data_IF_749428559924
#
_entry.id   IF_749428559924
#
_cell.length_a   1.000
_cell.length_b   1.000
_cell.length_c   1.000
_cell.angle_alpha   90.00
_cell.angle_beta   90.00
_cell.angle_gamma   90.00
#
_symmetry.space_group_name_H-M   'P 1'
#
loop_
_entity.id
_entity.type
_entity.pdbx_description
1 polymer ?
#
# COMPACT_ATOMS: atom_id res chain seq x y z
N UNK A 1 -24.76 1.46 -66.19
CA UNK A 1 -24.45 3.04 -66.37
C UNK A 1 -23.68 3.69 -65.14
N UNK A 2 -22.82 3.32 -65.10
CA UNK A 2 -21.13 3.23 -66.48
C UNK A 2 -20.93 4.76 -66.96
N UNK A 3 -20.08 5.26 -65.69
CA UNK A 3 -18.74 5.92 -66.27
C UNK A 3 -18.19 7.11 -66.69
N UNK A 4 -17.08 8.54 -66.58
CA UNK A 4 -15.69 8.17 -66.88
C UNK A 4 -15.39 9.08 -66.44
N UNK A 5 -13.67 8.34 -65.41
CA UNK A 5 -12.64 9.14 -65.76
C UNK A 5 -12.49 10.93 -65.87
N UNK A 6 -11.21 11.57 -65.77
CA UNK A 6 -10.02 10.83 -64.96
C UNK A 6 -8.57 12.11 -65.20
N UNK A 7 -7.58 11.73 -64.57
CA UNK A 7 -6.10 11.67 -64.61
C UNK A 7 -5.61 13.48 -64.83
N UNK A 8 -4.26 13.76 -64.60
CA UNK A 8 -3.11 13.05 -64.10
C UNK A 8 -1.72 14.70 -63.81
N UNK A 9 -0.85 14.26 -62.54
CA UNK A 9 0.31 14.62 -63.47
C UNK A 9 0.88 14.86 -61.74
N UNK A 10 1.98 14.37 -61.49
CA UNK A 10 3.37 15.38 -61.27
C UNK A 10 4.39 15.49 -61.68
N UNK A 11 5.43 15.69 -61.08
CA UNK A 11 6.54 15.35 -60.06
C UNK A 11 6.93 16.18 -58.99
N UNK A 12 7.85 16.03 -58.71
CA UNK A 12 8.88 15.03 -57.77
C UNK A 12 10.16 15.54 -57.50
N UNK A 13 11.15 14.35 -57.02
CA UNK A 13 12.44 14.68 -56.13
C UNK A 13 12.51 16.26 -55.44
N UNK A 14 13.63 16.24 -54.11
CA UNK A 14 13.97 15.14 -53.74
C UNK A 14 14.93 16.00 -51.93
N UNK A 15 15.43 15.01 -50.92
CA UNK A 15 15.87 15.34 -50.19
C UNK A 15 16.08 14.33 -48.69
N UNK A 16 16.77 13.56 -48.35
CA UNK A 16 17.10 12.38 -47.41
C UNK A 16 17.38 13.07 -45.92
N UNK A 17 16.49 12.51 -44.93
CA UNK A 17 17.14 12.11 -43.62
C UNK A 17 17.08 10.88 -42.65
N UNK A 18 17.44 9.93 -42.84
CA UNK A 18 16.56 9.33 -41.23
C UNK A 18 16.66 9.39 -40.08
N UNK A 19 16.33 8.63 -39.01
CA UNK A 19 16.77 8.07 -37.62
C UNK A 19 15.86 7.19 -37.17
N UNK A 20 16.19 6.36 -36.55
CA UNK A 20 15.20 4.51 -36.59
C UNK A 20 15.47 4.54 -35.04
N UNK A 21 13.99 3.38 -35.08
CA UNK A 21 13.32 2.94 -34.16
C UNK A 21 14.18 1.40 -33.57
N UNK A 22 15.01 1.81 -32.48
CA UNK A 22 15.35 0.77 -31.57
C UNK A 22 14.36 -0.20 -31.56
N UNK A 23 13.99 -1.27 -31.95
CA UNK A 23 13.38 -2.94 -31.11
C UNK A 23 14.51 -3.90 -30.78
N UNK A 24 13.79 -4.40 -29.98
CA UNK A 24 15.10 -5.56 -28.50
C UNK A 24 15.34 -6.95 -29.63
N UNK A 25 16.32 -7.03 -29.50
CA UNK A 25 16.42 -8.46 -29.79
C UNK A 25 17.76 -9.61 -28.79
N UNK A 26 17.28 -10.39 -28.72
CA UNK A 26 18.23 -11.37 -27.24
C UNK A 26 19.92 -11.97 -28.46
N UNK A 27 20.59 -11.87 -27.35
CA UNK A 27 21.56 -12.13 -27.58
C UNK A 27 22.29 -13.39 -26.45
N UNK A 28 22.41 -14.11 -27.01
CA UNK A 28 22.91 -15.54 -26.73
C UNK A 28 24.61 -15.24 -26.54
N UNK A 29 25.32 -15.36 -25.35
CA UNK A 29 26.78 -15.03 -25.71
C UNK A 29 27.35 -16.65 -25.57
N UNK A 30 28.26 -16.61 -26.82
CA UNK A 30 28.90 -18.02 -27.35
C UNK A 30 30.35 -17.83 -26.48
N UNK A 31 31.29 -18.51 -26.03
CA UNK A 31 32.49 -19.12 -25.92
C UNK A 31 33.19 -18.55 -26.72
N UNK A 32 34.85 -17.75 -26.78
CA UNK A 32 35.58 -17.30 -27.30
C UNK A 32 37.02 -17.80 -26.68
N UNK A 33 37.01 -19.10 -27.62
CA UNK A 33 38.86 -19.44 -26.90
C UNK A 33 39.80 -18.53 -28.00
N UNK A 34 40.60 -17.49 -27.25
CA UNK A 34 41.65 -17.31 -28.78
C UNK A 34 43.08 -17.64 -28.39
N UNK A 35 43.19 -19.15 -29.41
CA UNK A 35 44.57 -19.58 -29.59
C UNK A 35 44.70 -18.58 -30.18
N UNK A 36 46.81 -18.13 -29.73
CA UNK A 36 47.60 -17.41 -30.67
C UNK A 36 48.72 -18.21 -30.94
N UNK A 37 49.52 -18.71 -31.95
CA UNK A 37 50.35 -19.64 -32.72
C UNK A 37 51.37 -18.81 -33.07
N UNK A 38 52.56 -19.07 -32.68
CA UNK A 38 53.65 -18.51 -33.96
C UNK A 38 54.47 -20.17 -34.18
N UNK A 39 54.97 -20.07 -34.93
CA UNK A 39 55.79 -20.85 -35.40
C UNK A 39 57.70 -20.83 -35.97
N UNK A 40 58.41 -21.44 -35.74
CA UNK A 40 59.64 -21.09 -36.34
C UNK A 40 60.08 -22.57 -36.58
N UNK A 41 60.72 -23.30 -37.60
CA UNK A 41 60.74 -24.51 -38.05
C UNK A 41 62.00 -24.67 -38.13
N UNK A 42 63.09 -25.33 -37.27
CA UNK A 42 64.20 -25.57 -37.82
C UNK A 42 65.02 -27.41 -37.84
N UNK A 43 64.73 -28.11 -38.98
CA UNK A 43 64.83 -29.51 -38.89
C UNK A 43 66.57 -29.71 -39.72
N UNK A 44 67.30 -30.15 -38.57
CA UNK A 44 68.65 -30.58 -38.67
C UNK A 44 68.68 -32.27 -38.11
N UNK A 45 69.68 -32.94 -39.14
CA UNK A 45 69.83 -34.57 -38.20
C UNK A 45 71.38 -34.42 -37.38
N UNK A 46 71.12 -35.48 -36.40
CA UNK A 46 72.74 -36.09 -36.41
C UNK A 46 72.94 -35.38 -36.02
N UNK A 47 73.92 -35.80 -34.68
CA UNK A 47 75.33 -35.65 -34.20
C UNK A 47 75.33 -36.61 -32.77
N UNK A 48 76.32 -37.07 -33.05
CA UNK A 48 76.92 -38.87 -31.94
C UNK A 48 76.52 -38.22 -30.48
N UNK A 49 76.19 -39.11 -30.03
CA UNK A 49 76.20 -39.21 -28.13
C UNK A 49 77.47 -39.13 -27.67
N UNK A 50 77.65 -37.66 -27.44
CA UNK A 50 79.19 -37.36 -26.33
C UNK A 50 78.79 -37.48 -24.67
N UNK A 51 79.39 -37.97 -24.03
CA UNK A 51 79.29 -37.95 -22.30
C UNK A 51 78.35 -36.67 -21.93
N UNK A 52 77.42 -36.80 -20.96
CA UNK A 52 76.88 -35.62 -20.38
C UNK A 52 77.68 -34.91 -19.35
N UNK A 53 77.52 -33.46 -19.83
CA UNK A 53 78.49 -32.55 -19.14
C UNK A 53 77.63 -32.43 -17.90
N UNK A 54 77.68 -32.75 -16.95
CA UNK A 54 76.54 -32.29 -16.28
C UNK A 54 76.29 -30.60 -15.82
N UNK A 55 75.47 -29.77 -16.55
CA UNK A 55 75.25 -28.02 -16.45
C UNK A 55 74.79 -28.62 -14.72
N UNK A 56 75.46 -28.07 -13.88
CA UNK A 56 75.26 -27.27 -12.82
C UNK A 56 73.65 -26.76 -12.83
N UNK A 57 72.51 -26.82 -12.60
CA UNK A 57 71.38 -25.99 -12.55
C UNK A 57 71.95 -25.14 -11.87
N UNK A 58 71.53 -24.18 -11.95
CA UNK A 58 71.75 -22.95 -10.78
C UNK A 58 71.01 -23.43 -9.53
N UNK A 59 71.51 -23.34 -9.04
CA UNK A 59 71.09 -23.72 -7.90
C UNK A 59 69.86 -22.42 -7.32
N UNK A 60 68.26 -22.25 -7.54
CA UNK A 60 67.37 -21.56 -7.56
C UNK A 60 67.74 -21.29 -6.15
N UNK A 61 67.73 -19.69 -5.69
CA UNK A 61 68.44 -19.32 -4.52
C UNK A 61 66.80 -19.89 -3.69
N UNK A 62 67.23 -20.27 -2.37
CA UNK A 62 66.09 -21.12 -1.84
C UNK A 62 65.03 -19.85 -0.81
N UNK A 63 64.12 -19.82 -1.39
CA UNK A 63 62.96 -19.43 -0.76
C UNK A 63 63.43 -19.05 0.50
N UNK A 64 62.85 -18.10 0.70
CA UNK A 64 63.29 -17.53 2.89
C UNK A 64 61.53 -17.26 3.47
N UNK A 65 60.51 -17.74 2.02
CA UNK A 65 59.50 -16.42 2.70
C UNK A 65 58.09 -17.91 2.24
N UNK A 66 57.35 -18.29 2.50
CA UNK A 66 56.18 -18.37 1.69
C UNK A 66 55.77 -17.35 1.16
N UNK A 67 54.98 -17.86 -0.15
CA UNK A 67 54.65 -16.61 -1.02
C UNK A 67 52.79 -16.17 -1.28
N UNK A 68 52.11 -15.46 -1.56
CA UNK A 68 51.16 -15.75 -1.94
C UNK A 68 51.25 -15.58 -3.79
N UNK A 69 50.49 -16.69 -3.97
CA UNK A 69 50.04 -16.74 -5.53
C UNK A 69 48.66 -15.88 -5.97
N UNK A 70 47.54 -16.62 -5.38
CA UNK A 70 46.28 -16.17 -5.47
C UNK A 70 45.62 -15.64 -4.37
N UNK A 71 44.92 -14.33 -4.00
CA UNK A 71 44.41 -14.08 -2.95
C UNK A 71 43.50 -14.73 -2.31
N UNK A 72 42.73 -14.99 -1.21
CA UNK A 72 41.38 -15.34 -0.18
C UNK A 72 40.28 -14.68 -0.60
N UNK A 73 39.36 -15.61 -0.75
CA UNK A 73 38.13 -14.76 -1.13
C UNK A 73 36.52 -15.62 -0.65
N UNK A 74 36.06 -14.31 0.37
CA UNK A 74 34.90 -14.77 0.74
C UNK A 74 33.79 -14.55 -0.14
N UNK A 75 33.08 -16.19 0.03
CA UNK A 75 32.11 -16.22 -0.22
C UNK A 75 30.83 -16.47 1.04
N UNK A 76 29.16 -15.72 0.33
CA UNK A 76 27.97 -15.68 1.66
C UNK A 76 27.62 -14.59 1.30
N UNK A 77 26.77 -14.19 1.87
CA UNK A 77 25.96 -13.00 1.96
C UNK A 77 26.74 -12.54 3.60
N UNK A 78 27.27 -11.13 3.20
CA UNK A 78 27.04 -10.41 4.09
C UNK A 78 25.87 -9.76 5.00
N UNK A 79 25.54 -10.96 5.62
CA UNK A 79 24.00 -9.85 6.57
C UNK A 79 24.22 -10.93 8.02
N UNK A 80 23.65 -9.92 8.87
CA UNK A 80 23.05 -10.52 10.13
C UNK A 80 22.70 -11.99 10.00
N UNK A 81 23.24 -13.08 10.99
CA UNK A 81 23.02 -14.12 10.92
C UNK A 81 23.28 -15.12 10.00
N UNK A 82 23.66 -14.51 8.60
CA UNK A 82 24.43 -15.39 7.85
C UNK A 82 25.62 -15.95 7.81
N UNK A 83 26.33 -17.22 7.44
CA UNK A 83 27.67 -17.36 7.55
C UNK A 83 28.79 -16.96 6.01
N UNK A 84 29.53 -16.53 6.53
CA UNK A 84 30.71 -16.09 5.61
C UNK A 84 31.90 -17.55 5.29
N UNK A 85 31.94 -17.70 4.06
CA UNK A 85 32.81 -18.89 3.81
C UNK A 85 34.58 -18.42 3.24
N UNK A 86 35.42 -18.10 4.14
CA UNK A 86 36.67 -17.82 3.43
C UNK A 86 37.26 -19.06 2.58
N UNK A 87 37.88 -19.17 0.99
CA UNK A 87 39.26 -19.69 0.19
C UNK A 87 40.61 -19.06 1.27
N UNK A 88 41.11 -20.18 1.35
CA UNK A 88 42.67 -20.09 1.55
C UNK A 88 43.57 -19.13 0.96
N UNK A 89 43.08 -18.77 -0.07
CA UNK A 89 44.01 -18.48 -1.48
C UNK A 89 44.63 -19.92 -2.20
N UNK A 90 46.02 -19.40 -2.77
CA UNK A 90 46.82 -20.57 -3.13
C UNK A 90 48.27 -19.98 -2.59
N UNK A 91 49.39 -20.25 -2.38
CA UNK A 91 50.44 -20.34 -1.85
C UNK A 91 51.64 -21.25 -2.48
N UNK A 92 52.95 -20.68 -2.36
CA UNK A 92 54.09 -21.12 -2.68
C UNK A 92 54.61 -21.20 -1.43
N UNK A 93 55.75 -22.74 -1.11
CA UNK A 93 55.19 -23.60 -1.92
C UNK A 93 53.96 -24.16 -1.24
N UNK A 94 53.61 -25.36 -2.28
CA UNK A 94 52.21 -25.67 -1.83
C UNK A 94 51.62 -26.37 -1.06
N UNK A 95 52.26 -26.99 0.33
CA UNK A 95 52.55 -27.40 1.37
C UNK A 95 52.71 -26.59 2.25
N UNK A 96 51.99 -25.26 2.44
CA UNK A 96 52.42 -24.70 3.14
C UNK A 96 51.00 -24.80 4.19
N UNK A 97 51.11 -24.40 5.36
CA UNK A 97 50.10 -24.95 6.75
C UNK A 97 49.26 -23.57 6.60
N UNK A 98 48.03 -23.58 6.15
CA UNK A 98 46.85 -22.47 6.59
C UNK A 98 46.03 -21.92 7.71
N UNK A 99 45.93 -20.81 7.98
CA UNK A 99 45.09 -20.50 9.43
C UNK A 99 44.72 -19.22 9.20
N UNK A 100 43.33 -19.08 9.78
CA UNK A 100 42.55 -18.11 9.59
C UNK A 100 42.33 -17.12 10.80
N UNK A 101 42.49 -16.05 10.79
CA UNK A 101 41.76 -14.82 11.32
C UNK A 101 40.65 -13.94 11.10
N UNK A 102 39.33 -13.73 11.56
CA UNK A 102 38.37 -12.74 11.33
C UNK A 102 38.36 -11.81 11.86
N UNK A 103 38.27 -10.63 11.11
CA UNK A 103 38.48 -9.44 11.79
C UNK A 103 37.11 -8.25 11.46
N UNK A 104 36.91 -7.44 12.38
CA UNK A 104 36.18 -6.49 12.33
C UNK A 104 36.18 -5.29 12.38
N UNK A 105 36.12 -4.56 12.03
CA UNK A 105 36.72 -3.13 10.94
C UNK A 105 38.29 -3.02 11.51
N UNK A 106 38.94 -4.01 11.42
CA UNK A 106 40.05 -4.08 10.84
C UNK A 106 40.84 -5.04 12.35
N UNK A 107 40.38 -5.54 13.55
CA UNK A 107 40.22 -5.78 14.73
C UNK A 107 40.28 -7.45 14.84
N UNK A 108 41.56 -8.25 15.52
CA UNK A 108 40.90 -9.56 15.43
C UNK A 108 39.37 -9.92 16.08
N UNK A 109 38.76 -11.01 15.44
CA UNK A 109 37.49 -11.35 16.35
C UNK A 109 37.92 -12.56 17.20
N UNK A 110 38.41 -12.41 18.78
CA UNK A 110 38.64 -13.62 19.60
C UNK A 110 37.87 -15.08 19.43
N UNK A 111 38.44 -15.98 18.88
CA UNK A 111 38.16 -17.02 18.38
C UNK A 111 37.81 -17.78 17.22
N UNK A 112 37.35 -16.56 16.27
CA UNK A 112 37.17 -16.31 15.07
C UNK A 112 38.51 -17.25 14.00
N UNK A 113 39.00 -18.36 14.11
CA UNK A 113 39.57 -18.54 13.49
C UNK A 113 39.21 -20.21 12.47
N UNK A 114 38.20 -20.44 12.60
CA UNK A 114 37.95 -21.41 11.12
C UNK A 114 37.13 -20.82 10.02
N UNK A 115 37.81 -21.73 9.08
CA UNK A 115 37.39 -20.93 7.65
C UNK A 115 36.18 -20.55 7.31
N UNK A 116 35.38 -20.85 8.24
CA UNK A 116 33.79 -20.11 8.16
C UNK A 116 33.60 -19.00 9.08
N UNK A 117 32.74 -17.83 9.14
CA UNK A 117 32.22 -17.11 10.43
C UNK A 117 30.93 -17.02 10.18
N UNK A 118 30.06 -17.04 11.09
CA UNK A 118 28.99 -16.99 11.25
C UNK A 118 28.36 -15.13 11.89
N UNK A 119 28.13 -14.47 11.12
CA UNK A 119 28.04 -13.10 11.47
C UNK A 119 26.95 -13.18 12.74
N UNK A 120 27.44 -12.11 13.67
CA UNK A 120 26.52 -12.02 15.03
C UNK A 120 26.16 -10.23 15.12
N UNK A 121 25.52 -10.16 16.34
CA UNK A 121 25.06 -8.69 16.69
C UNK A 121 25.67 -7.90 16.62
N UNK A 122 27.41 -8.25 17.25
CA UNK A 122 28.61 -7.10 16.40
C UNK A 122 28.84 -6.51 15.42
N UNK A 123 28.75 -7.76 14.63
CA UNK A 123 29.81 -7.57 13.25
C UNK A 123 27.99 -6.58 12.51
N UNK A 124 27.00 -6.36 12.45
CA UNK A 124 26.01 -5.32 12.40
C UNK A 124 26.46 -3.97 12.02
N UNK A 125 26.52 -3.44 10.61
CA UNK A 125 27.11 -2.43 10.01
C UNK A 125 28.35 -2.11 10.55
N UNK A 126 29.55 -2.95 10.74
CA UNK A 126 30.96 -3.21 11.00
C UNK A 126 31.21 -3.75 9.62
N UNK A 127 32.21 -3.51 9.32
CA UNK A 127 33.22 -4.12 8.28
C UNK A 127 33.83 -5.27 8.83
N UNK A 128 33.16 -6.40 7.95
CA UNK A 128 34.04 -7.38 8.30
C UNK A 128 35.06 -7.91 7.03
N UNK A 129 35.97 -8.74 7.63
CA UNK A 129 37.49 -9.62 6.64
C UNK A 129 37.99 -10.46 7.41
N UNK A 130 38.62 -11.69 6.14
CA UNK A 130 39.31 -12.38 7.11
C UNK A 130 40.73 -12.13 6.81
N UNK A 131 41.88 -12.73 7.72
CA UNK A 131 43.19 -12.35 7.36
C UNK A 131 43.61 -14.11 7.08
N UNK A 132 44.33 -14.43 6.56
CA UNK A 132 45.03 -16.02 6.36
C UNK A 132 46.22 -15.96 6.23
N UNK A 133 47.02 -16.58 7.16
CA UNK A 133 48.45 -16.69 7.78
C UNK A 133 48.63 -18.16 6.43
N UNK A 134 50.00 -18.18 6.18
CA UNK A 134 49.90 -18.75 5.56
C UNK A 134 51.56 -19.80 5.89
N UNK A 135 51.90 -20.70 6.66
CA UNK A 135 53.52 -21.09 7.44
C UNK A 135 54.16 -22.31 6.66
N UNK A 136 55.35 -22.38 6.82
CA UNK A 136 56.17 -23.61 6.62
C UNK A 136 57.44 -23.71 7.71
N UNK A 137 58.00 -24.74 7.89
CA UNK A 137 58.36 -24.92 9.27
C UNK A 137 60.01 -24.49 8.80
N UNK A 138 60.78 -24.12 7.65
CA UNK A 138 61.62 -23.66 7.66
C UNK A 138 61.40 -21.90 6.87
N UNK A 139 60.22 -21.30 6.55
CA UNK A 139 60.19 -20.20 5.60
C UNK A 139 59.98 -19.53 6.48
N UNK A 140 59.61 -18.20 6.28
CA UNK A 140 58.84 -16.82 7.06
C UNK A 140 57.47 -17.00 6.72
N UNK A 141 56.62 -16.83 7.70
CA UNK A 141 55.09 -16.66 7.53
C UNK A 141 54.68 -15.95 6.13
N UNK A 142 53.48 -15.84 5.52
CA UNK A 142 52.94 -14.72 4.92
C UNK A 142 51.18 -14.50 4.96
N UNK A 143 51.19 -13.44 5.16
CA UNK A 143 49.74 -13.02 5.88
C UNK A 143 49.25 -12.21 4.18
N UNK A 144 47.94 -12.73 3.99
CA UNK A 144 47.05 -11.40 3.27
C UNK A 144 45.67 -11.91 3.98
N UNK A 145 45.25 -10.55 3.42
CA UNK A 145 43.61 -10.45 3.78
C UNK A 145 42.38 -10.38 2.87
N UNK A 146 41.17 -10.29 3.01
CA UNK A 146 40.23 -9.73 1.81
C UNK A 146 39.98 -8.72 2.00
N UNK A 147 39.24 -7.86 1.09
CA UNK A 147 38.59 -6.60 1.53
C UNK A 147 37.85 -7.05 1.97
N UNK A 148 37.33 -5.62 2.90
CA UNK A 148 36.19 -5.76 3.92
C UNK A 148 34.68 -5.42 3.58
N UNK A 149 33.98 -6.89 4.02
CA UNK A 149 32.63 -6.34 3.34
C UNK A 149 31.40 -5.90 4.61
N UNK A 150 30.28 -5.15 4.80
CA UNK A 150 29.88 -4.07 5.52
C UNK A 150 28.82 -4.89 5.42
N UNK A 151 28.62 -5.66 7.09
CA UNK A 151 27.20 -6.41 7.29
C UNK A 151 26.49 -5.63 7.42
N UNK A 152 24.94 -6.09 6.27
CA UNK A 152 23.82 -5.34 6.68
C UNK A 152 23.04 -6.03 7.21
N UNK A 153 21.73 -5.18 7.29
CA UNK A 153 20.68 -6.23 8.13
C UNK A 153 19.80 -7.53 7.17
N UNK A 154 19.56 -8.33 8.51
CA UNK A 154 18.87 -9.61 7.78
C UNK A 154 17.48 -9.35 7.35
N UNK A 155 16.97 -10.33 6.64
CA UNK A 155 15.54 -9.70 5.67
C UNK A 155 14.58 -10.68 6.13
N UNK A 156 13.61 -9.98 6.56
CA UNK A 156 11.99 -10.37 7.27
C UNK A 156 11.35 -11.05 5.99
N UNK A 157 10.95 -12.27 5.43
CA UNK A 157 10.34 -12.87 4.73
C UNK A 157 8.77 -13.28 5.32
N UNK A 158 8.09 -12.25 4.28
CA UNK A 158 6.77 -12.95 4.01
C UNK A 158 6.35 -14.35 3.93
N UNK A 159 6.04 -14.95 4.75
CA UNK A 159 5.66 -16.86 3.81
C UNK A 159 4.46 -16.80 4.27
N UNK A 160 3.32 -16.30 4.81
CA UNK A 160 2.17 -16.08 4.61
C UNK A 160 1.29 -14.62 4.39
N UNK A 161 0.41 -13.91 3.13
CA UNK A 161 -0.08 -13.23 3.83
C UNK A 161 -0.92 -12.95 4.25
N UNK A 162 -1.15 -11.69 5.34
CA UNK A 162 -1.72 -11.38 5.94
C UNK A 162 -3.62 -11.36 5.81
N UNK A 163 -4.74 -11.50 6.65
CA UNK A 163 -5.88 -11.95 5.96
C UNK A 163 -6.92 -11.25 6.27
N UNK A 164 -7.72 -10.95 5.83
CA UNK A 164 -8.72 -9.80 6.44
C UNK A 164 -10.06 -10.43 6.82
N UNK A 165 -10.58 -10.68 8.04
CA UNK A 165 -11.64 -11.53 8.46
C UNK A 165 -12.86 -10.75 9.24
N UNK A 166 -14.16 -11.24 9.27
CA UNK A 166 -15.71 -10.43 9.51
C UNK A 166 -16.48 -10.11 8.25
N UNK A 167 -17.49 -9.26 8.92
CA UNK A 167 -18.65 -9.12 8.50
C UNK A 167 -18.42 -7.89 7.80
N UNK A 168 -18.35 -7.79 6.50
CA UNK A 168 -18.23 -7.03 5.41
C UNK A 168 -19.52 -5.44 5.27
N UNK A 169 -20.32 -5.69 6.63
CA UNK A 169 -21.07 -4.43 6.58
C UNK A 169 -20.91 -3.24 7.62
N UNK A 170 -21.14 -1.79 7.06
CA UNK A 170 -21.23 -0.77 7.82
C UNK A 170 -21.59 -0.70 9.72
N UNK A 171 -20.50 -0.23 10.41
CA UNK A 171 -20.71 -0.26 11.73
C UNK A 171 -20.41 -2.00 12.32
N UNK A 172 -19.74 -3.19 11.69
CA UNK A 172 -19.69 -4.18 11.95
C UNK A 172 -17.50 -4.28 11.99
N UNK A 173 -16.65 -5.17 12.77
CA UNK A 173 -15.58 -4.92 12.84
C UNK A 173 -14.87 -5.95 11.85
N UNK A 174 -13.70 -5.63 11.23
CA UNK A 174 -13.21 -6.34 10.73
C UNK A 174 -11.85 -6.89 11.29
N UNK A 175 -11.13 -8.13 10.94
CA UNK A 175 -10.03 -8.17 11.93
C UNK A 175 -8.61 -8.63 11.10
N UNK A 176 -7.92 -7.87 10.87
CA UNK A 176 -6.43 -8.66 10.68
C UNK A 176 -5.74 -9.58 11.09
N UNK A 177 -5.09 -10.82 10.70
CA UNK A 177 -4.22 -11.77 10.82
C UNK A 177 -2.76 -11.19 10.48
N UNK A 178 -1.91 -11.68 11.44
CA UNK A 178 -0.82 -11.18 10.98
C UNK A 178 0.47 -11.52 9.69
N UNK A 179 -0.11 -12.54 9.11
CA UNK A 179 0.73 -13.13 8.01
C UNK A 179 1.58 -14.32 8.92
N UNK A 180 2.71 -15.04 8.38
CA UNK A 180 3.45 -15.69 9.27
C UNK A 180 4.91 -14.88 7.92
N UNK A 181 5.64 -14.82 9.06
CA UNK A 181 7.18 -14.37 8.87
C UNK A 181 8.31 -15.22 9.38
N UNK A 182 9.61 -15.11 8.46
CA UNK A 182 10.41 -16.16 8.65
C UNK A 182 11.20 -15.86 9.82
N UNK A 183 10.74 -15.42 10.73
CA UNK A 183 11.13 -15.29 12.05
C UNK A 183 10.29 -15.04 13.10
N UNK A 184 9.75 -15.80 14.58
CA UNK A 184 8.90 -15.05 15.54
C UNK A 184 9.65 -13.88 16.12
N UNK A 185 8.87 -13.16 16.86
CA UNK A 185 9.55 -12.19 17.82
C UNK A 185 9.57 -10.28 17.24
N UNK A 186 8.60 -10.20 16.07
CA UNK A 186 8.62 -9.68 15.21
C UNK A 186 7.41 -8.50 16.12
N UNK A 187 7.49 -7.15 15.97
CA UNK A 187 7.29 -6.08 16.15
C UNK A 187 6.11 -5.66 15.30
N UNK A 188 4.25 -5.71 14.88
CA UNK A 188 3.83 -5.45 14.09
C UNK A 188 3.26 -3.98 14.25
N UNK A 189 3.13 -3.50 13.05
CA UNK A 189 1.71 -2.58 12.75
C UNK A 189 0.81 -2.20 11.11
N UNK A 190 -0.06 -2.31 11.86
CA UNK A 190 -1.05 -2.24 10.56
C UNK A 190 -1.44 -0.94 10.34
N UNK A 191 -1.77 -1.10 9.17
CA UNK A 191 -2.50 0.24 8.32
C UNK A 191 -3.52 -0.76 7.44
N UNK A 192 -4.87 0.32 7.76
CA UNK A 192 -5.90 -0.14 6.70
C UNK A 192 -6.54 0.80 5.52
N UNK A 193 -6.24 0.14 4.56
CA UNK A 193 -6.55 0.69 3.01
C UNK A 193 -7.99 0.75 2.13
N UNK A 194 -8.61 1.58 1.89
CA UNK A 194 -10.01 2.02 1.29
C UNK A 194 -9.33 2.42 -0.51
N UNK A 195 -9.92 0.96 -1.40
CA UNK A 195 -9.40 1.36 -2.66
C UNK A 195 -8.17 1.65 -2.65
N UNK A 196 -6.84 1.03 -2.37
CA UNK A 196 -5.39 0.85 -2.30
C UNK A 196 -5.20 2.86 -1.75
N UNK A 197 -6.01 3.24 -1.24
CA UNK A 197 -5.87 4.87 -0.64
C UNK A 197 -5.95 4.37 1.12
N UNK A 198 -4.79 5.03 1.50
CA UNK A 198 -4.43 4.78 3.49
C UNK A 198 -5.83 5.46 4.14
N UNK A 199 -6.45 5.02 4.57
CA UNK A 199 -7.39 4.86 5.83
C UNK A 199 -6.24 6.05 6.95
N UNK A 200 -6.62 7.54 7.02
CA UNK A 200 -6.07 8.11 7.88
C UNK A 200 -6.92 7.37 9.65
N UNK A 201 -5.68 7.86 10.32
CA UNK A 201 -5.96 7.30 11.98
C UNK A 201 -5.86 5.29 11.70
N UNK A 202 -6.43 4.77 11.17
CA UNK A 202 -6.86 3.44 10.51
C UNK A 202 -5.51 2.30 11.13
N UNK A 203 -4.89 2.61 11.88
CA UNK A 203 -3.47 1.94 12.55
C UNK A 203 -3.83 0.50 12.92
N UNK A 204 -4.74 0.09 13.89
CA UNK A 204 -4.72 -0.79 14.79
C UNK A 204 -5.00 -1.97 14.01
N UNK A 205 -5.34 -3.48 14.52
CA UNK A 205 -5.20 -4.77 14.26
C UNK A 205 -6.69 -5.02 13.69
N UNK A 206 -7.66 -4.55 14.56
CA UNK A 206 -8.63 -4.11 14.19
C UNK A 206 -9.44 -3.24 13.47
N UNK A 207 -10.48 -3.45 12.58
CA UNK A 207 -11.05 -1.87 11.79
C UNK A 207 -12.91 -1.83 12.10
N UNK A 208 -13.19 -0.80 12.76
CA UNK A 208 -15.07 -0.53 12.32
C UNK A 208 -15.48 0.08 11.03
N UNK A 209 -15.95 -0.15 10.22
CA UNK A 209 -16.17 -0.33 9.10
C UNK A 209 -16.60 1.23 9.34
N UNK A 210 -16.41 2.09 8.72
CA UNK A 210 -17.22 3.21 8.58
C UNK A 210 -17.87 3.64 7.48
N UNK A 211 -18.95 5.08 7.37
CA UNK A 211 -20.23 4.97 6.53
C UNK A 211 -19.14 4.97 4.57
N UNK A 212 -18.48 6.16 4.66
CA UNK A 212 -17.83 6.14 3.34
C UNK A 212 -16.62 5.07 3.05
N UNK A 213 -16.95 3.90 4.01
CA UNK A 213 -16.18 2.37 3.29
C UNK A 213 -16.97 1.65 2.27
N UNK A 214 -18.79 1.71 2.98
CA UNK A 214 -19.77 1.58 2.20
C UNK A 214 -19.74 1.47 0.41
N UNK A 215 -19.81 0.45 -0.44
CA UNK A 215 -19.18 0.52 -1.82
C UNK A 215 -17.93 0.28 -2.59
N UNK A 216 -17.02 0.48 -1.74
CA UNK A 216 -15.01 0.01 -1.85
C UNK A 216 -15.10 -1.12 -1.13
N UNK A 217 -13.79 -1.47 -1.35
CA UNK A 217 -12.71 -2.47 -0.68
C UNK A 217 -12.12 -2.30 0.04
N UNK A 218 -12.02 -2.99 0.99
CA UNK A 218 -11.15 -2.34 2.23
C UNK A 218 -9.60 -3.22 2.14
N UNK A 219 -8.21 -3.43 2.31
CA UNK A 219 -7.39 -3.89 2.80
C UNK A 219 -6.45 -3.99 3.57
N UNK A 220 -5.48 -4.41 4.20
CA UNK A 220 -4.36 -4.15 5.59
C UNK A 220 -3.17 -4.29 4.80
N UNK A 221 -2.09 -3.40 5.38
CA UNK A 221 -0.87 -3.42 5.14
C UNK A 221 -0.42 -4.17 6.61
N UNK A 222 0.06 -5.15 6.93
CA UNK A 222 0.95 -5.66 7.98
C UNK A 222 2.73 -5.21 8.00
N UNK A 223 3.65 -4.23 8.24
CA UNK A 223 4.78 -3.78 8.86
C UNK A 223 5.46 -4.47 9.59
N UNK A 224 6.39 -5.55 9.62
CA UNK A 224 7.03 -6.32 10.53
C UNK A 224 8.50 -5.79 10.56
N UNK A 225 9.19 -5.40 11.85
CA UNK A 225 10.33 -5.14 12.14
C UNK A 225 10.93 -5.87 13.37
N UNK A 226 11.96 -5.71 13.31
CA UNK A 226 13.15 -7.15 14.58
C UNK A 226 14.51 -6.24 14.34
N UNK A 227 15.24 -6.11 15.42
CA UNK A 227 16.28 -5.46 15.54
C UNK A 227 17.38 -6.85 14.80
N UNK A 228 18.25 -5.97 14.14
CA UNK A 228 19.09 -6.54 13.41
C UNK A 228 18.70 -6.94 11.62
N UNK A 229 17.08 -6.69 11.57
CA UNK A 229 16.13 -6.90 10.15
C UNK A 229 16.29 -5.70 9.59
N UNK A 230 15.85 -5.93 8.19
CA UNK A 230 15.54 -4.87 7.78
C UNK A 230 13.78 -4.75 7.81
N UNK A 231 13.28 -3.51 8.09
CA UNK A 231 11.45 -3.64 7.99
C UNK A 231 10.94 -3.93 6.89
N UNK A 232 9.81 -4.70 6.61
CA UNK A 232 9.44 -4.97 5.72
C UNK A 232 8.15 -5.29 5.96
N UNK A 233 7.12 -5.32 5.06
CA UNK A 233 5.65 -5.16 5.15
C UNK A 233 5.14 -6.30 4.07
N UNK A 234 3.65 -6.68 4.62
CA UNK A 234 3.16 -8.11 3.36
C UNK A 234 1.43 -6.85 3.54
N UNK A 235 0.87 -6.82 2.67
CA UNK A 235 -0.69 -6.78 2.10
C UNK A 235 -1.51 -7.96 2.31
N UNK A 236 -2.54 -7.48 2.54
CA UNK A 236 -3.69 -8.78 2.36
C UNK A 236 -4.24 -8.54 1.00
N UNK A 237 -5.19 -9.68 0.49
CA UNK A 237 -5.59 -9.30 -0.92
C UNK A 237 -6.79 -8.04 -0.26
N UNK A 238 -7.44 -7.50 -1.70
CA UNK A 238 -8.60 -6.57 -1.29
C UNK A 238 -9.91 -7.30 -0.73
N UNK A 239 -10.65 -6.84 -0.19
CA UNK A 239 -11.94 -7.23 0.29
C UNK A 239 -13.10 -7.13 -1.19
N UNK A 240 -13.99 -8.15 -0.76
CA UNK A 240 -15.09 -8.01 -1.28
C UNK A 240 -15.61 -6.61 -1.21
N UNK A 241 -16.71 -6.30 -1.52
CA UNK A 241 -17.58 -4.30 -1.81
C UNK A 241 -18.05 -4.61 -0.18
N UNK A 242 -17.98 -3.44 0.56
CA UNK A 242 -18.74 -3.38 1.80
C UNK A 242 -20.16 -3.13 1.72
N UNK A 243 -21.03 -3.66 2.30
CA UNK A 243 -22.04 -3.72 2.11
C UNK A 243 -22.95 -2.57 3.35
N UNK A 244 -24.05 -1.79 3.11
CA UNK A 244 -24.83 -1.68 4.32
C UNK A 244 -25.40 -2.17 5.69
N UNK A 245 -25.59 -1.57 6.41
CA UNK A 245 -26.05 -2.56 7.54
C UNK A 245 -26.91 -3.76 7.43
N UNK A 246 -27.98 -3.31 6.50
CA UNK A 246 -28.69 -3.77 6.19
C UNK A 246 -28.94 -4.28 4.67
N UNK A 247 -29.41 -5.31 4.24
CA UNK A 247 -29.72 -5.24 2.35
C UNK A 247 -30.82 -4.40 2.11
N UNK A 248 -31.20 -4.46 1.19
CA UNK A 248 -32.61 -3.93 0.63
C UNK A 248 -33.67 -4.60 1.25
N UNK A 249 -35.18 -4.30 2.13
CA UNK A 249 -36.05 -4.77 1.80
C UNK A 249 -37.17 -4.35 1.68
N UNK A 250 -36.78 -2.89 1.02
CA UNK A 250 -37.95 -1.69 0.36
C UNK A 250 -37.65 -1.13 -0.29
N UNK A 251 -37.90 -1.19 -1.45
CA UNK A 251 -37.60 0.33 -2.24
C UNK A 251 -38.73 1.16 -2.03
N UNK A 252 -38.50 2.60 -2.99
CA UNK A 252 -39.13 3.68 -2.32
C UNK A 252 -39.52 4.70 -3.35
N UNK A 253 -39.93 4.69 -4.39
CA UNK A 253 -40.07 5.74 -5.07
C UNK A 253 -40.50 7.21 -4.84
N UNK A 254 -39.23 8.47 -5.42
CA UNK A 254 -39.65 9.93 -5.19
C UNK A 254 -40.05 10.84 -5.87
N UNK A 255 -40.38 11.39 -6.06
CA UNK A 255 -40.06 12.97 -7.43
C UNK A 255 -39.52 13.64 -6.53
N UNK A 256 -38.66 15.08 -7.17
CA UNK A 256 -38.47 16.29 -6.99
C UNK A 256 -38.82 17.13 -7.43
N UNK A 257 -39.53 18.51 -6.61
CA UNK A 257 -40.28 19.51 -7.45
C UNK A 257 -39.72 20.63 -6.58
N UNK A 258 -40.12 21.92 -7.11
CA UNK A 258 -40.03 23.50 -6.18
C UNK A 258 -41.41 23.90 -6.55
N UNK A 259 -41.74 24.69 -4.93
CA UNK A 259 -42.90 25.18 -4.90
C UNK A 259 -42.65 27.06 -4.61
N UNK A 260 -42.39 27.72 -5.66
CA UNK A 260 -41.99 28.98 -5.59
C UNK A 260 -40.74 29.67 -5.11
N UNK A 261 -39.91 28.27 -4.51
CA UNK A 261 -38.51 28.56 -3.87
C UNK A 261 -37.82 28.88 -5.30
N UNK A 262 -36.47 29.96 -4.88
CA UNK A 262 -35.65 30.52 -6.16
C UNK A 262 -34.00 29.44 -5.92
N UNK A 263 -33.98 28.83 -4.49
CA UNK A 263 -32.64 27.96 -4.39
C UNK A 263 -32.70 26.78 -5.53
N UNK A 264 -31.53 26.71 -5.54
CA UNK A 264 -30.99 25.65 -6.86
C UNK A 264 -31.78 24.21 -6.52
N UNK A 265 -32.33 23.52 -7.22
CA UNK A 265 -32.74 22.36 -7.63
C UNK A 265 -32.58 21.05 -7.64
N UNK A 266 -30.89 21.48 -8.64
CA UNK A 266 -30.30 20.70 -8.91
C UNK A 266 -29.36 20.27 -7.88
N UNK A 267 -28.84 21.49 -7.37
CA UNK A 267 -28.17 20.77 -5.67
C UNK A 267 -29.04 20.37 -4.69
N UNK A 268 -30.00 20.79 -4.75
CA UNK A 268 -31.31 20.41 -3.92
C UNK A 268 -31.39 18.63 -3.99
N UNK A 269 -31.18 18.46 -5.17
CA UNK A 269 -31.91 16.68 -5.96
C UNK A 269 -30.13 15.87 -5.17
N UNK A 270 -29.09 16.48 -5.53
CA UNK A 270 -28.29 15.49 -5.24
C UNK A 270 -28.13 15.57 -4.11
N UNK A 271 -27.89 16.53 -3.05
CA UNK A 271 -27.96 16.60 -1.70
C UNK A 271 -28.92 15.88 -0.33
N UNK A 272 -30.21 15.71 -1.26
CA UNK A 272 -31.29 14.91 -0.58
C UNK A 272 -30.85 13.53 -1.07
N UNK A 273 -30.40 12.79 -2.45
CA UNK A 273 -30.38 11.80 -2.62
C UNK A 273 -29.24 11.31 -1.87
N UNK A 274 -27.76 12.05 -1.84
CA UNK A 274 -26.60 11.52 -1.16
C UNK A 274 -27.66 11.26 0.44
N UNK A 275 -28.01 12.05 0.97
CA UNK A 275 -28.73 11.70 2.49
C UNK A 275 -29.64 10.36 2.40
N UNK A 276 -30.68 10.38 1.38
CA UNK A 276 -31.68 9.18 1.25
C UNK A 276 -30.15 7.70 0.98
N UNK A 277 -29.26 7.94 0.48
CA UNK A 277 -28.71 6.61 0.62
C UNK A 277 -27.42 6.54 1.22
N UNK A 278 -27.29 7.60 2.39
CA UNK A 278 -26.35 7.22 3.39
C UNK A 278 -26.10 5.94 4.07
N UNK A 279 -25.57 5.12 4.60
CA UNK A 279 -24.86 4.38 4.74
C UNK A 279 -25.86 4.48 6.88
N UNK A 280 -25.38 5.95 7.07
CA UNK A 280 -26.06 6.11 8.69
C UNK A 280 -27.49 6.46 8.37
N UNK A 281 -28.03 6.56 7.39
CA UNK A 281 -29.73 7.20 7.33
C UNK A 281 -30.38 5.74 7.03
N UNK A 282 -32.04 6.04 6.63
CA UNK A 282 -33.09 4.83 6.25
C UNK A 282 -32.25 4.25 5.40
N UNK A 283 -31.67 4.39 4.27
CA UNK A 283 -30.99 2.98 3.49
C UNK A 283 -29.98 2.08 4.45
N UNK A 284 -29.64 2.94 5.74
CA UNK A 284 -28.77 1.67 6.58
C UNK A 284 -29.82 1.03 7.36
N UNK A 285 -31.40 1.01 7.66
CA UNK A 285 -32.42 0.35 8.05
C UNK A 285 -32.82 -0.30 6.87
N UNK A 286 -32.12 -0.68 5.44
CA UNK A 286 -33.01 -1.68 4.21
C UNK A 286 -33.55 -0.51 3.40
N UNK A 287 -33.98 0.46 3.18
CA UNK A 287 -35.04 1.22 2.43
C UNK A 287 -34.13 1.83 1.28
N UNK A 288 -34.40 1.70 0.42
CA UNK A 288 -33.56 1.96 -1.11
C UNK A 288 -34.69 3.04 -1.58
N UNK A 289 -34.34 4.68 -1.96
CA UNK A 289 -34.79 5.29 -2.40
C UNK A 289 -34.29 5.49 -3.79
N UNK A 290 -35.87 5.39 -4.96
CA UNK A 290 -35.52 6.01 -6.33
C UNK A 290 -35.88 7.14 -6.48
N UNK A 291 -35.27 7.88 -6.91
CA UNK A 291 -35.92 9.36 -7.56
C UNK A 291 -36.90 8.86 -9.16
N UNK A 292 -37.48 9.35 -9.63
CA UNK A 292 -38.32 9.57 -10.75
C UNK A 292 -39.13 10.35 -11.24
N UNK A 293 -39.18 10.88 -12.61
CA UNK A 293 -39.92 12.03 -13.23
C UNK A 293 -41.05 12.59 -12.58
N UNK A 294 -41.83 11.96 -12.45
CA UNK A 294 -42.93 12.50 -11.51
C UNK A 294 -43.76 11.05 -10.68
N UNK A 295 -44.62 11.75 -9.45
CA UNK A 295 -44.95 10.88 -8.66
C UNK A 295 -44.49 9.84 -7.93
N UNK A 296 -44.49 9.11 -7.99
CA UNK A 296 -43.36 7.84 -6.59
C UNK A 296 -44.21 7.76 -5.07
N UNK A 297 -43.70 6.96 -4.55
CA UNK A 297 -44.49 7.03 -2.87
C UNK A 297 -44.73 8.50 -2.46
N UNK A 298 -43.74 9.57 -2.19
CA UNK A 298 -43.73 10.85 -2.20
C UNK A 298 -43.26 11.71 -3.01
N UNK A 299 -43.41 13.19 -2.87
CA UNK A 299 -42.54 14.25 -3.60
C UNK A 299 -42.05 15.41 -2.96
N UNK A 300 -40.88 15.04 -3.00
CA UNK A 300 -39.85 16.27 -2.31
C UNK A 300 -39.57 17.58 -2.77
N UNK A 301 -40.44 18.02 -1.98
CA UNK A 301 -40.66 19.39 -2.11
C UNK A 301 -39.62 20.44 -1.81
N UNK A 302 -39.39 21.13 -2.58
CA UNK A 302 -37.97 22.76 -2.24
C UNK A 302 -39.17 23.92 -2.11
N UNK A 303 -39.94 24.28 -1.03
CA UNK A 303 -40.51 25.24 -1.05
C UNK A 303 -40.02 26.74 -0.39
N UNK A 304 -40.96 27.56 -0.70
CA UNK A 304 -40.38 29.14 -0.51
C UNK A 304 -41.21 29.60 0.39
N UNK A 305 -40.40 30.11 1.60
CA UNK A 305 -40.89 29.97 3.24
C UNK A 305 -42.50 30.23 3.15
N UNK A 306 -42.89 31.31 2.41
CA UNK A 306 -44.04 31.87 2.33
C UNK A 306 -45.23 30.76 1.90
N UNK A 307 -44.93 29.87 1.15
CA UNK A 307 -45.61 29.22 0.18
C UNK A 307 -45.78 27.29 1.24
N UNK A 308 -45.43 27.50 2.78
CA UNK A 308 -45.37 26.25 3.25
C UNK A 308 -46.72 25.72 4.04
N UNK A 309 -47.60 27.42 4.65
CA UNK A 309 -48.53 27.14 5.19
C UNK A 309 -50.13 26.77 4.15
N UNK A 310 -49.75 26.86 2.79
CA UNK A 310 -50.82 26.62 2.27
C UNK A 310 -50.85 25.30 1.54
N UNK A 311 -50.00 24.40 2.37
CA UNK A 311 -49.42 22.77 2.28
C UNK A 311 -51.10 22.25 3.67
N UNK A 312 -50.62 22.84 4.24
CA UNK A 312 -52.18 22.94 5.79
C UNK A 312 -51.81 23.64 6.91
N UNK A 313 -52.93 24.20 7.64
CA UNK A 313 -52.82 24.96 8.91
C UNK A 313 -51.71 24.69 9.86
N UNK A 314 -51.53 23.66 9.83
CA UNK A 314 -50.48 22.65 10.91
C UNK A 314 -48.80 22.94 10.53
N UNK A 315 -48.84 23.67 9.03
CA UNK A 315 -47.14 23.93 8.76
C UNK A 315 -47.09 25.35 8.74
N UNK A 316 -45.93 25.51 8.77
CA UNK A 316 -45.83 27.18 9.53
C UNK A 316 -44.38 27.35 8.55
N UNK A 317 -44.39 28.98 8.21
CA UNK A 317 -43.98 29.38 6.72
C UNK A 317 -42.11 29.50 7.46
N UNK A 318 -41.93 29.01 9.13
CA UNK A 318 -41.13 29.20 9.62
C UNK A 318 -39.94 28.01 9.69
N UNK A 319 -40.69 26.76 9.31
CA UNK A 319 -40.02 25.54 9.28
C UNK A 319 -39.82 24.81 8.30
N UNK A 320 -39.91 23.17 8.23
CA UNK A 320 -39.93 22.15 7.15
C UNK A 320 -41.28 21.53 7.47
N UNK A 321 -42.13 20.65 7.00
CA UNK A 321 -43.24 19.70 7.28
C UNK A 321 -43.72 18.51 6.53
N UNK A 322 -44.26 17.70 7.09
CA UNK A 322 -44.89 16.57 5.91
C UNK A 322 -46.36 16.53 5.82
N UNK A 323 -47.20 16.59 4.72
CA UNK A 323 -48.18 16.80 4.53
C UNK A 323 -49.05 15.53 3.50
N UNK A 324 -49.34 14.35 3.74
CA UNK A 324 -49.67 13.56 3.04
C UNK A 324 -48.68 12.57 2.37
N UNK A 325 -48.41 12.80 0.85
CA UNK A 325 -47.44 13.06 0.07
C UNK A 325 -46.17 13.36 -0.14
N UNK A 326 -46.53 14.40 0.27
CA UNK A 326 -45.86 16.17 0.17
C UNK A 326 -44.98 16.34 1.70
N UNK A 327 -43.41 15.94 0.96
CA UNK A 327 -42.11 15.98 2.07
C UNK A 327 -41.65 17.48 1.77
N UNK A 328 -42.14 18.74 2.44
CA UNK A 328 -41.31 19.91 2.59
C UNK A 328 -40.39 20.31 3.03
N UNK A 329 -39.22 20.35 2.53
CA UNK A 329 -38.40 21.11 2.61
C UNK A 329 -38.39 23.14 2.24
N UNK A 330 -38.27 23.97 3.32
CA UNK A 330 -38.27 25.12 3.75
C UNK A 330 -37.26 25.43 3.17
N UNK A 331 -37.16 26.62 2.34
CA UNK A 331 -35.87 26.93 1.54
C UNK A 331 -35.16 27.85 2.43
N UNK A 332 -35.67 28.65 3.18
CA UNK A 332 -34.97 29.54 4.03
C UNK A 332 -33.51 28.74 5.32
N UNK A 333 -34.94 27.79 5.70
CA UNK A 333 -33.76 26.65 6.11
C UNK A 333 -33.16 26.03 5.21
N UNK A 334 -33.36 25.52 4.63
CA UNK A 334 -32.53 24.55 3.75
C UNK A 334 -31.16 25.05 3.12
N UNK A 335 -31.46 26.82 3.03
CA UNK A 335 -30.32 27.86 2.74
C UNK A 335 -29.46 28.43 3.77
N UNK A 336 -30.17 28.52 5.17
CA UNK A 336 -29.51 28.96 6.20
C UNK A 336 -29.62 28.12 7.30
N UNK A 337 -30.30 27.15 7.17
CA UNK A 337 -30.31 26.47 8.91
C UNK A 337 -30.81 27.57 9.67
N UNK A 338 -31.00 27.10 11.21
CA UNK A 338 -31.51 27.18 12.60
C UNK A 338 -30.53 28.01 13.28
N UNK A 339 -30.83 28.91 14.07
CA UNK A 339 -29.47 29.25 15.33
C UNK A 339 -29.06 28.21 16.10
N UNK A 340 -29.70 27.55 16.30
CA UNK A 340 -29.75 26.11 17.36
C UNK A 340 -28.44 25.65 16.54
N UNK A 341 -28.35 25.12 14.99
CA UNK A 341 -27.37 24.66 14.48
C UNK A 341 -26.13 25.30 14.46
N UNK A 342 -26.23 26.61 14.14
CA UNK A 342 -25.04 27.04 14.12
C UNK A 342 -24.36 27.78 15.63
N UNK A 343 -25.38 27.78 16.76
CA UNK A 343 -24.31 27.36 17.68
C UNK A 343 -23.67 26.49 18.24
N UNK A 344 -24.21 25.23 17.14
CA UNK A 344 -24.05 23.51 17.55
C UNK A 344 -22.45 22.93 16.79
N UNK A 345 -22.06 24.64 16.10
CA UNK A 345 -20.81 24.16 15.22
C UNK A 345 -21.04 23.87 14.12
N UNK A 346 -22.31 22.81 13.44
CA UNK A 346 -22.42 21.92 12.60
C UNK A 346 -22.63 22.57 11.23
N UNK A 347 -22.02 21.98 10.62
CA UNK A 347 -22.19 22.49 9.05
C UNK A 347 -23.65 22.81 8.68
N UNK A 348 -23.87 23.53 7.31
CA UNK A 348 -25.25 24.08 6.85
C UNK A 348 -25.55 22.67 6.07
N UNK A 349 -24.34 21.94 5.66
CA UNK A 349 -24.98 20.18 4.71
C UNK A 349 -25.33 19.40 5.56
N UNK A 350 -25.05 19.52 7.18
CA UNK A 350 -25.61 18.43 8.00
C UNK A 350 -26.67 18.89 8.70
N UNK A 351 -27.50 20.50 8.51
CA UNK A 351 -28.20 20.56 8.70
C UNK A 351 -29.58 20.13 7.65
N UNK A 352 -28.48 19.91 6.31
CA UNK A 352 -29.59 19.21 5.36
C UNK A 352 -29.87 17.83 4.77
N UNK A 353 -28.94 17.55 5.97
CA UNK A 353 -29.36 15.53 6.17
C UNK A 353 -29.90 15.39 6.96
N UNK A 354 -30.32 16.68 8.13
CA UNK A 354 -30.83 16.30 9.47
C UNK A 354 -32.31 16.58 8.95
N UNK A 355 -32.84 17.75 8.06
CA UNK A 355 -34.50 18.18 7.94
C UNK A 355 -34.75 17.10 6.73
N UNK A 356 -33.71 16.83 6.19
CA UNK A 356 -34.18 15.62 4.72
C UNK A 356 -34.29 14.02 5.81
N UNK A 357 -33.55 14.07 6.59
CA UNK A 357 -33.48 12.52 7.31
C UNK A 357 -35.33 12.77 8.41
N UNK A 358 -35.43 14.02 8.52
CA UNK A 358 -36.58 13.88 10.19
C UNK A 358 -38.09 14.31 8.56
N UNK A 359 -38.41 14.97 7.65
CA UNK A 359 -39.59 14.81 7.47
C UNK A 359 -40.08 13.73 6.66
N UNK A 360 -38.46 13.15 5.80
CA UNK A 360 -38.98 11.46 5.28
C UNK A 360 -38.93 10.69 6.63
N UNK A 361 -38.80 11.03 7.63
CA UNK A 361 -39.03 9.93 8.66
C UNK A 361 -40.64 10.09 9.18
N UNK A 362 -40.72 11.39 9.01
CA UNK A 362 -42.22 11.39 9.33
C UNK A 362 -43.03 10.92 8.05
N UNK A 363 -42.85 10.61 6.59
CA UNK A 363 -43.37 9.89 5.96
C UNK A 363 -43.43 8.44 5.98
N UNK A 364 -42.10 8.05 6.74
CA UNK A 364 -42.23 6.99 6.80
C UNK A 364 -42.68 6.06 8.10
N UNK A 365 -44.03 7.04 8.57
CA UNK A 365 -44.36 6.84 10.10
C UNK A 365 -44.07 6.78 11.32
N UNK A 366 -42.58 7.49 11.35
CA UNK A 366 -42.05 7.94 12.41
C UNK A 366 -42.41 9.19 12.76
N UNK A 367 -43.08 9.75 14.69
CA UNK A 367 -43.34 10.20 15.00
C UNK A 367 -42.10 11.33 15.93
N UNK A 368 -42.33 12.96 16.40
CA UNK A 368 -41.47 13.05 17.31
C UNK A 368 -40.83 12.40 17.96
N UNK A 369 -39.08 12.62 18.18
CA UNK A 369 -38.65 11.74 19.60
C UNK A 369 -38.70 13.03 20.72
N UNK A 370 -38.05 12.94 21.70
CA UNK A 370 -37.32 13.66 23.13
C UNK A 370 -36.17 13.54 22.83
N UNK A 371 -35.31 14.53 23.67
CA UNK A 371 -33.85 14.31 23.91
C UNK A 371 -33.39 13.31 24.74
N UNK A 372 -33.10 12.62 24.56
CA UNK A 372 -32.44 11.48 25.45
C UNK A 372 -31.31 11.93 26.84
N UNK A 373 -31.56 12.98 27.04
CA UNK A 373 -31.11 13.91 28.01
C UNK A 373 -29.48 14.37 27.12
N UNK A 374 -28.90 15.08 28.65
CA UNK A 374 -27.44 16.04 28.10
C UNK A 374 -26.54 15.54 27.42
N UNK A 375 -25.86 16.07 26.32
CA UNK A 375 -24.56 15.51 25.76
C UNK A 375 -25.05 14.33 25.08
N UNK A 376 -25.84 13.45 24.81
CA UNK A 376 -26.65 12.19 24.06
C UNK A 376 -26.49 12.81 22.61
N UNK A 377 -26.40 11.99 21.50
CA UNK A 377 -26.49 12.57 20.60
C UNK A 377 -28.32 12.67 20.18
N UNK A 378 -29.01 13.70 19.70
CA UNK A 378 -30.57 13.96 19.35
C UNK A 378 -30.55 12.64 18.35
N UNK A 379 -32.12 12.42 18.43
CA UNK A 379 -32.55 11.01 17.89
C UNK A 379 -33.18 11.84 16.30
N UNK A 380 -33.06 11.52 15.25
CA UNK A 380 -33.51 12.35 14.08
C UNK A 380 -34.70 13.08 14.31
N UNK A 381 -35.97 12.55 14.50
CA UNK A 381 -36.81 12.78 14.95
C UNK A 381 -37.33 13.60 16.19
N UNK A 382 -36.12 14.17 16.97
CA UNK A 382 -36.27 15.01 17.53
C UNK A 382 -36.30 16.43 16.84
N UNK A 383 -37.20 17.14 16.96
CA UNK A 383 -37.37 18.83 16.18
C UNK A 383 -35.97 19.69 16.32
N UNK A 384 -35.38 18.99 16.23
CA UNK A 384 -33.71 20.05 16.24
C UNK A 384 -33.69 21.31 15.66
N UNK A 385 -34.38 21.42 14.81
CA UNK A 385 -34.82 23.00 14.37
C UNK A 385 -35.11 23.71 15.30
N UNK A 386 -36.42 23.76 16.12
CA UNK A 386 -36.66 23.80 17.37
C UNK A 386 -35.82 24.46 18.59
N UNK A 387 -34.73 22.98 18.82
CA UNK A 387 -34.10 23.19 20.01
C UNK A 387 -33.48 21.74 19.93
N UNK A 388 -32.24 21.69 20.70
CA UNK A 388 -31.86 20.56 21.06
C UNK A 388 -31.97 19.98 22.75
N UNK A 389 -32.75 21.03 23.61
CA UNK A 389 -32.84 20.45 24.94
C UNK A 389 -31.68 19.35 25.50
N UNK A 390 -30.27 19.93 25.30
CA UNK A 390 -29.29 19.24 25.85
C UNK A 390 -28.53 18.86 24.94
N UNK A 391 -29.33 18.09 24.25
CA UNK A 391 -28.84 17.17 23.19
C UNK A 391 -27.80 17.95 21.97
N UNK A 392 -26.59 16.80 21.59
CA UNK A 392 -26.00 17.15 20.41
C UNK A 392 -26.98 16.76 19.73
N UNK A 393 -26.56 17.87 18.35
CA UNK A 393 -27.38 17.71 17.00
C UNK A 393 -26.21 16.83 16.12
N UNK A 394 -27.74 16.09 15.61
CA UNK A 394 -27.49 14.74 15.32
C UNK A 394 -28.23 14.55 13.92
N UNK A 395 -27.30 15.00 12.66
CA UNK A 395 -28.42 14.92 11.45
C UNK A 395 -28.79 13.21 10.42
N UNK A 396 -28.67 12.15 11.62
CA UNK A 396 -29.26 10.62 10.93
C UNK A 396 -29.54 9.96 12.12
N UNK A 397 -30.46 9.40 11.59
CA UNK A 397 -31.45 8.66 12.76
C UNK A 397 -30.31 7.44 13.35
N UNK A 398 -30.37 7.43 14.96
CA UNK A 398 -30.25 6.34 15.98
C UNK A 398 -30.44 5.26 15.55
N UNK A 399 -30.01 4.00 15.82
CA UNK A 399 -30.11 2.19 15.51
C UNK A 399 -31.62 2.13 15.72
N UNK A 400 -32.02 3.05 17.01
CA UNK A 400 -33.31 1.96 17.44
C UNK A 400 -34.24 2.89 16.49
N UNK A 401 -33.89 4.07 15.42
CA UNK A 401 -34.93 4.81 14.68
C UNK A 401 -35.16 3.99 13.28
N UNK A 402 -34.23 3.25 12.71
CA UNK A 402 -33.74 2.59 11.65
C UNK A 402 -34.45 1.15 11.33
#
# INVERSE_FOLDING_TARGET
MTTVLGTDGGPGTDAVTTHDRATSRRGAVRSVVATLLLALVATVLGATSGPALADEVPEQPAATAVVPVEPPVVTGTSRYGSTLTASPGTWSPTDASVAYQWLRDGAPIGGATAATYRLGAADHARAVSVRVTASSPELDDAVTATAPTTVGPALLVSRARPVVSGTRRYGKTLTASAGRWSTGGVTLRYRWYRDRKPVAGATRRTYTIKPGDVGHRLAVRVTASKRYHQTRWAASLSTGLVKHRRDVRRTITYSVRRNGSKASLSTFRTQAAQTLADARGWRGGGIRFKEVSKGGSFTLVLAKASRVPSYSSGCSSTYSCRVGRNVIINETRWNKGTSVWSKARRSIRDYRHMVVNHEVGHFLGKGHARCPGKGKAAPVMQQQSKGLQGCKANPWPKTGEL
#
